data_IF_799015839332
#
_entry.id   IF_799015839332
#
_cell.length_a   1.000
_cell.length_b   1.000
_cell.length_c   1.000
_cell.angle_alpha   90.00
_cell.angle_beta   90.00
_cell.angle_gamma   90.00
#
_symmetry.space_group_name_H-M   'P 1'
#
loop_
_entity.id
_entity.type
_entity.pdbx_description
1 polymer ?
#
# COMPACT_ATOMS: atom_id res chain seq x y z
N UNK A 1 -25.17 33.31 -20.06
CA UNK A 1 -24.63 32.69 -18.84
C UNK A 1 -23.17 32.08 -18.63
N UNK A 2 -23.20 30.55 -20.25
CA UNK A 2 -22.09 30.11 -20.46
C UNK A 2 -20.66 30.51 -20.25
N UNK A 3 -20.68 31.93 -21.22
CA UNK A 3 -19.64 32.88 -21.13
C UNK A 3 -18.52 33.71 -20.01
N UNK A 4 -19.73 33.99 -18.89
CA UNK A 4 -19.10 34.42 -17.70
C UNK A 4 -18.89 33.65 -16.72
N UNK A 5 -19.51 32.01 -17.37
CA UNK A 5 -18.49 30.62 -16.27
C UNK A 5 -17.55 30.55 -17.12
N UNK A 6 -17.11 30.73 -18.13
CA UNK A 6 -16.20 30.28 -18.66
C UNK A 6 -14.68 31.58 -18.20
N UNK A 7 -15.46 32.54 -18.28
CA UNK A 7 -14.61 33.77 -17.55
C UNK A 7 -13.95 33.58 -16.18
N UNK A 8 -14.87 33.35 -15.54
CA UNK A 8 -14.95 33.25 -14.28
C UNK A 8 -13.76 31.90 -13.67
N UNK A 9 -14.25 30.81 -14.39
CA UNK A 9 -13.23 29.62 -14.53
C UNK A 9 -12.18 29.78 -14.95
N UNK A 10 -11.57 30.42 -15.82
CA UNK A 10 -9.96 30.99 -16.44
C UNK A 10 -8.86 31.93 -15.58
N UNK A 11 -9.98 33.02 -15.25
CA UNK A 11 -9.71 33.87 -14.12
C UNK A 11 -8.99 33.18 -12.94
N UNK A 12 -10.17 32.27 -12.44
CA UNK A 12 -9.10 31.40 -11.08
C UNK A 12 -7.99 30.53 -11.40
N UNK A 13 -8.29 30.05 -12.82
CA UNK A 13 -6.97 29.19 -13.05
C UNK A 13 -5.61 30.36 -13.25
N UNK A 14 -5.90 31.16 -13.94
CA UNK A 14 -4.43 32.44 -14.14
C UNK A 14 -4.02 32.11 -12.70
N UNK A 15 -5.32 32.86 -11.75
CA UNK A 15 -4.95 32.95 -10.28
C UNK A 15 -4.23 32.37 -9.42
N UNK A 16 -4.66 31.18 -9.82
CA UNK A 16 -3.78 29.68 -9.15
C UNK A 16 -2.33 29.32 -9.39
N UNK A 17 -2.09 29.73 -11.17
CA UNK A 17 -1.06 29.37 -12.01
C UNK A 17 0.18 30.77 -11.27
N UNK A 18 -0.68 32.08 -11.00
CA UNK A 18 0.20 33.44 -10.56
C UNK A 18 0.41 33.13 -9.19
N UNK A 19 -0.28 32.21 -8.51
CA UNK A 19 0.30 31.76 -7.41
C UNK A 19 1.23 30.83 -6.90
N UNK A 20 1.35 29.97 -8.27
CA UNK A 20 2.15 28.92 -8.15
C UNK A 20 3.85 29.43 -8.20
N UNK A 21 3.91 29.98 -9.47
CA UNK A 21 4.94 31.32 -9.93
C UNK A 21 5.77 32.12 -8.93
N UNK A 22 4.78 32.79 -8.19
CA UNK A 22 5.21 32.98 -6.84
C UNK A 22 5.78 32.47 -6.00
N UNK A 23 5.01 32.15 -5.39
CA UNK A 23 5.58 30.66 -4.59
C UNK A 23 7.27 30.13 -5.35
N UNK A 24 6.92 29.43 -6.61
CA UNK A 24 8.27 29.36 -7.41
C UNK A 24 9.41 30.37 -7.22
N UNK A 25 9.11 31.65 -6.95
CA UNK A 25 9.72 32.69 -7.11
C UNK A 25 10.49 33.16 -5.46
N UNK A 26 9.55 32.98 -4.82
CA UNK A 26 9.90 33.38 -3.27
C UNK A 26 10.78 31.93 -2.58
N UNK A 27 10.81 31.00 -3.29
CA UNK A 27 11.59 29.94 -2.59
C UNK A 27 12.91 29.44 -3.49
N UNK A 28 13.24 30.11 -4.47
CA UNK A 28 14.39 30.14 -5.09
C UNK A 28 15.57 30.11 -4.24
N UNK A 29 15.48 31.03 -3.01
CA UNK A 29 16.91 31.09 -2.50
C UNK A 29 17.10 29.69 -1.34
N UNK A 30 15.95 29.07 -1.44
CA UNK A 30 15.66 27.75 -0.11
C UNK A 30 15.98 26.15 -1.02
N UNK A 31 15.78 26.77 -2.51
CA UNK A 31 15.40 25.43 -3.34
C UNK A 31 17.02 24.46 -3.35
N UNK A 32 17.69 24.67 -2.85
CA UNK A 32 18.97 23.35 -2.35
C UNK A 32 18.54 22.71 -1.38
N UNK A 33 18.12 23.07 -0.10
CA UNK A 33 17.51 22.33 0.98
C UNK A 33 16.32 21.52 1.09
N UNK A 34 15.49 22.29 -0.03
CA UNK A 34 14.20 21.76 -0.39
C UNK A 34 14.22 20.47 -1.08
N UNK A 35 15.56 20.17 -2.28
CA UNK A 35 15.95 19.44 -2.79
C UNK A 35 16.71 18.53 -2.08
N UNK A 36 17.53 19.02 -1.43
CA UNK A 36 18.00 17.61 -0.46
C UNK A 36 16.62 16.81 0.41
N UNK A 37 15.98 17.49 1.44
CA UNK A 37 14.84 16.89 2.17
C UNK A 37 13.98 16.01 1.24
N UNK A 38 14.16 16.23 -0.24
CA UNK A 38 13.21 15.42 -0.86
C UNK A 38 13.92 14.26 -1.42
N UNK A 39 15.30 14.13 -1.57
CA UNK A 39 16.19 13.08 -1.59
C UNK A 39 15.97 12.11 -0.51
N UNK A 40 16.45 12.63 0.84
CA UNK A 40 16.17 12.14 2.10
C UNK A 40 14.57 11.33 1.69
N UNK A 41 13.29 12.08 1.62
CA UNK A 41 12.34 11.53 1.45
C UNK A 41 12.41 10.29 0.94
N UNK A 42 13.06 10.26 -0.78
CA UNK A 42 12.87 9.37 -1.31
C UNK A 42 13.69 7.93 -0.44
N UNK A 43 15.06 8.32 -0.29
CA UNK A 43 15.66 7.37 0.22
C UNK A 43 14.91 6.26 1.62
N UNK A 44 14.10 7.30 2.42
CA UNK A 44 13.44 7.03 3.74
C UNK A 44 11.74 6.35 2.80
N UNK A 45 11.37 6.70 1.87
CA UNK A 45 10.30 6.10 1.29
C UNK A 45 10.64 4.42 0.65
N UNK A 46 11.61 4.43 0.49
CA UNK A 46 12.15 3.10 -0.36
C UNK A 46 12.92 2.09 1.06
N UNK A 47 13.27 2.98 1.46
CA UNK A 47 13.44 1.66 2.82
C UNK A 47 12.07 1.22 3.38
N UNK A 48 10.69 1.74 3.45
CA UNK A 48 9.83 1.41 3.77
C UNK A 48 8.95 0.21 3.13
N UNK A 49 10.02 -0.31 2.24
CA UNK A 49 9.48 -1.44 1.51
C UNK A 49 10.05 -2.48 2.76
N UNK A 50 11.47 -2.67 3.12
CA UNK A 50 12.09 -3.92 3.95
C UNK A 50 11.43 -4.30 4.98
N UNK A 51 10.54 -3.41 5.44
CA UNK A 51 9.61 -4.25 6.44
C UNK A 51 9.03 -5.36 5.84
N UNK A 52 8.53 -5.42 4.77
CA UNK A 52 7.76 -6.45 3.89
C UNK A 52 8.79 -7.69 4.08
N UNK A 53 9.79 -7.14 3.23
CA UNK A 53 11.16 -8.03 2.89
C UNK A 53 10.82 -8.62 4.04
N UNK A 54 11.15 -8.26 5.36
CA UNK A 54 11.46 -8.96 6.10
C UNK A 54 10.36 -9.72 6.75
N UNK A 55 9.10 -9.16 6.97
CA UNK A 55 8.22 -9.71 7.00
C UNK A 55 7.69 -11.27 6.38
N UNK A 56 8.28 -11.27 4.34
CA UNK A 56 8.52 -12.31 3.87
C UNK A 56 9.24 -13.82 4.22
N UNK A 57 10.74 -13.04 4.59
CA UNK A 57 11.69 -13.82 4.93
C UNK A 57 11.19 -14.78 6.33
N UNK A 58 10.98 -13.97 7.16
CA UNK A 58 10.20 -14.34 8.68
C UNK A 58 9.23 -15.42 8.72
N UNK A 59 8.47 -14.69 7.59
CA UNK A 59 7.51 -15.98 6.64
C UNK A 59 8.05 -17.65 6.61
N UNK A 60 9.17 -17.24 5.95
CA UNK A 60 9.84 -18.64 5.39
C UNK A 60 10.14 -19.44 6.01
N UNK A 61 11.34 -18.92 6.70
CA UNK A 61 11.21 -19.65 8.16
C UNK A 61 10.79 -20.51 9.06
N UNK A 62 9.75 -19.54 9.85
CA UNK A 62 8.68 -20.59 10.15
C UNK A 62 7.71 -21.30 10.04
N UNK A 63 7.29 -21.25 8.60
CA UNK A 63 6.78 -21.92 7.84
C UNK A 63 8.00 -23.56 7.33
N UNK A 64 8.55 -22.87 7.23
CA UNK A 64 10.07 -23.94 6.66
C UNK A 64 10.32 -24.82 8.17
N UNK A 65 10.60 -24.07 9.42
CA UNK A 65 10.36 -24.97 10.91
C UNK A 65 9.44 -25.61 11.04
N UNK A 66 7.87 -25.43 10.74
CA UNK A 66 7.14 -26.04 10.88
C UNK A 66 6.83 -27.30 10.26
N UNK A 67 6.93 -27.24 8.86
CA UNK A 67 7.08 -27.94 7.69
C UNK A 67 7.83 -29.15 8.20
N UNK A 68 9.61 -28.94 8.91
CA UNK A 68 10.32 -29.98 9.17
C UNK A 68 10.06 -30.44 10.58
N UNK A 69 9.06 -30.28 11.48
CA UNK A 69 8.69 -30.68 13.23
C UNK A 69 10.30 -29.73 13.80
N UNK A 70 10.82 -28.80 13.28
CA UNK A 70 12.32 -28.47 13.67
C UNK A 70 12.23 -27.19 14.51
N UNK A 71 12.75 -27.28 15.86
CA UNK A 71 12.89 -25.82 16.11
C UNK A 71 13.00 -24.37 15.61
N UNK A 72 13.14 -23.38 15.45
CA UNK A 72 13.05 -22.16 14.49
C UNK A 72 14.68 -21.47 14.79
N UNK A 73 15.22 -21.65 14.25
CA UNK A 73 16.58 -21.13 13.99
C UNK A 73 16.47 -19.83 14.46
N UNK A 74 16.68 -19.25 15.29
CA UNK A 74 16.61 -18.17 16.71
C UNK A 74 17.72 -17.50 15.77
N UNK A 75 19.13 -17.52 15.53
CA UNK A 75 19.79 -16.33 15.18
C UNK A 75 19.65 -16.12 13.75
N UNK A 76 19.29 -17.03 12.96
CA UNK A 76 18.52 -15.65 11.61
C UNK A 76 17.07 -15.54 12.11
N UNK A 77 16.12 -15.69 13.15
CA UNK A 77 15.30 -15.02 13.32
C UNK A 77 15.91 -13.53 13.64
N UNK A 78 16.48 -13.52 14.53
CA UNK A 78 17.05 -12.18 15.24
C UNK A 78 17.71 -11.04 14.00
N UNK A 79 18.78 -12.15 13.07
CA UNK A 79 19.01 -11.45 12.12
C UNK A 79 18.20 -10.53 11.26
N UNK A 80 16.53 -11.11 11.04
CA UNK A 80 16.09 -10.53 10.24
C UNK A 80 14.97 -9.28 10.94
N UNK A 81 15.00 -9.67 12.28
CA UNK A 81 14.44 -8.84 13.11
C UNK A 81 15.12 -7.40 13.22
N UNK A 82 16.49 -8.08 13.59
CA UNK A 82 17.07 -6.42 13.73
C UNK A 82 17.94 -5.42 12.23
N UNK A 83 17.52 -6.27 11.11
CA UNK A 83 17.27 -5.41 9.98
C UNK A 83 16.01 -4.67 9.53
N UNK A 84 14.99 -5.43 10.26
CA UNK A 84 13.39 -5.06 10.00
C UNK A 84 13.86 -3.12 11.07
N UNK A 85 14.16 -3.64 12.53
CA UNK A 85 14.44 -2.39 13.73
C UNK A 85 15.63 -1.26 12.35
N UNK A 86 16.32 -1.71 12.28
CA UNK A 86 17.67 -0.69 11.61
C UNK A 86 16.96 -0.04 10.16
N UNK A 87 15.99 -0.36 9.41
CA UNK A 87 15.44 -0.14 8.27
C UNK A 87 14.42 0.85 8.90
N UNK A 88 13.60 0.68 9.70
CA UNK A 88 12.68 1.31 10.28
C UNK A 88 12.81 2.33 11.13
N UNK A 89 14.26 2.52 12.00
CA UNK A 89 14.64 3.43 12.51
C UNK A 89 15.63 4.35 11.39
N UNK A 90 16.08 4.03 10.21
CA UNK A 90 16.54 4.52 9.73
C UNK A 90 15.71 5.42 8.92
N UNK A 91 14.85 5.14 8.42
CA UNK A 91 13.57 5.42 7.52
C UNK A 91 13.51 6.53 8.44
N UNK A 92 12.69 6.41 9.60
CA UNK A 92 12.05 7.34 10.35
C UNK A 92 13.57 8.90 10.94
N UNK A 93 14.80 8.22 10.74
CA UNK A 93 15.54 9.38 11.04
C UNK A 93 15.97 9.94 9.51
N UNK A 94 15.45 9.44 8.51
CA UNK A 94 15.87 9.89 7.03
C UNK A 94 14.62 11.18 6.91
N UNK A 95 13.09 10.82 7.52
CA UNK A 95 12.29 11.06 7.27
C UNK A 95 12.29 12.49 8.46
N UNK A 96 12.65 12.49 9.49
CA UNK A 96 12.61 13.69 10.61
C UNK A 96 13.87 14.51 10.16
N UNK A 97 14.93 14.23 9.47
CA UNK A 97 16.28 15.00 9.11
C UNK A 97 15.49 15.82 7.66
N UNK A 98 15.22 15.29 6.53
CA UNK A 98 13.60 15.95 6.04
C UNK A 98 13.12 16.65 6.31
N UNK A 99 12.24 16.67 7.11
CA UNK A 99 11.19 17.40 7.72
C UNK A 99 11.94 18.69 8.64
N UNK A 100 13.08 18.34 9.11
CA UNK A 100 13.69 19.59 10.01
C UNK A 100 14.52 20.41 9.07
N UNK A 101 15.16 19.94 7.79
CA UNK A 101 15.72 20.76 6.71
C UNK A 101 14.43 21.33 5.92
N UNK A 102 13.46 20.90 5.66
CA UNK A 102 12.44 21.70 5.00
C UNK A 102 11.39 22.99 6.03
N UNK A 103 11.71 22.43 7.38
CA UNK A 103 11.29 23.62 8.60
C UNK A 103 12.51 24.92 8.50
N UNK A 104 13.63 24.50 8.70
CA UNK A 104 14.86 25.36 8.49
C UNK A 104 14.94 25.79 7.19
N UNK A 105 14.34 25.68 5.97
CA UNK A 105 13.93 26.66 4.89
C UNK A 105 12.94 27.23 4.84
N UNK A 106 11.81 26.95 5.25
CA UNK A 106 10.47 27.52 5.38
C UNK A 106 10.93 28.85 6.33
N UNK A 107 11.56 28.67 7.83
CA UNK A 107 12.05 30.31 8.66
C UNK A 107 12.90 30.95 7.87
N UNK A 108 13.98 30.45 6.79
CA UNK A 108 14.87 31.20 6.36
C UNK A 108 13.97 31.68 4.85
N UNK A 109 12.88 31.13 4.38
CA UNK A 109 12.40 32.33 3.36
C UNK A 109 11.04 33.29 4.44
N UNK A 110 10.62 32.83 5.14
CA UNK A 110 9.72 33.54 6.05
C UNK A 110 10.09 34.57 6.76
N UNK A 111 11.23 35.02 7.02
CA UNK A 111 11.98 36.09 7.45
C UNK A 111 12.89 37.11 6.33
N UNK A 112 13.28 36.25 5.10
CA UNK A 112 13.20 36.89 3.82
C UNK A 112 11.80 37.47 3.25
N UNK A 113 10.72 37.01 3.57
CA UNK A 113 9.69 37.68 2.62
C UNK A 113 8.74 38.74 3.89
N UNK A 114 9.13 38.63 5.17
CA UNK A 114 8.82 39.78 6.24
C UNK A 114 9.63 40.72 6.03
N UNK A 115 10.96 40.80 6.17
CA UNK A 115 12.05 41.59 6.02
C UNK A 115 11.37 42.44 4.44
N UNK A 116 11.12 41.59 3.39
CA UNK A 116 11.10 42.52 2.03
C UNK A 116 9.37 43.28 2.11
N UNK A 117 8.08 42.44 2.79
CA UNK A 117 7.21 43.45 3.37
C UNK A 117 7.39 44.59 4.06
N UNK A 118 8.03 44.59 4.68
CA UNK A 118 8.28 45.36 5.81
C UNK A 118 9.11 46.89 5.06
N UNK A 119 10.25 46.35 4.33
CA UNK A 119 10.65 47.32 3.34
C UNK A 119 10.15 48.31 2.28
N UNK A 120 8.83 47.19 1.73
CA UNK A 120 8.06 47.68 0.95
C UNK A 120 7.10 48.76 1.92
N UNK A 121 6.73 48.22 2.55
CA UNK A 121 5.84 49.07 3.62
C UNK A 121 6.48 50.62 4.26
N UNK A 122 7.67 50.97 4.36
CA UNK A 122 8.35 51.85 4.74
C UNK A 122 9.14 52.44 3.58
N UNK A 123 8.56 52.32 2.28
CA UNK A 123 8.39 52.98 1.30
C UNK A 123 7.09 53.65 0.68
N UNK A 124 5.68 52.84 1.52
CA UNK A 124 4.30 53.20 0.38
C UNK A 124 3.90 54.77 1.04
N UNK A 125 3.31 55.64 -0.11
CA UNK A 125 2.81 56.58 0.40
C UNK A 125 1.62 57.07 1.29
N UNK A 126 1.43 57.74 2.46
CA UNK A 126 0.81 57.66 3.41
C UNK A 126 -0.60 57.41 3.37
N UNK A 127 -1.14 58.03 1.74
CA UNK A 127 -2.36 57.63 1.46
C UNK A 127 -2.79 56.50 1.35
N UNK A 128 -1.53 55.16 1.19
CA UNK A 128 -2.20 53.83 0.74
C UNK A 128 -2.86 53.36 2.51
N UNK A 129 -1.77 54.10 3.50
CA UNK A 129 -2.00 53.32 4.86
C UNK A 129 -3.65 54.27 5.42
N UNK A 130 -3.82 55.20 4.91
CA UNK A 130 -5.35 56.13 5.23
C UNK A 130 -6.31 55.07 4.10
N UNK A 131 -6.18 54.54 3.31
CA UNK A 131 -7.13 53.34 2.50
C UNK A 131 -7.33 52.12 3.00
N UNK A 132 -5.75 51.70 3.31
CA UNK A 132 -5.89 50.37 4.06
C UNK A 132 -5.40 50.94 5.60
N UNK A 133 -6.69 50.28 6.62
CA UNK A 133 -6.27 50.38 8.14
C UNK A 133 -5.45 49.49 8.57
N UNK A 134 -4.79 49.35 9.36
CA UNK A 134 -3.76 48.97 10.33
C UNK A 134 -3.99 47.22 10.20
N UNK A 135 -5.36 46.70 10.02
CA UNK A 135 -5.12 45.55 10.17
C UNK A 135 -5.08 44.80 9.08
N UNK A 136 -4.93 45.03 7.80
CA UNK A 136 -4.53 44.60 6.41
C UNK A 136 -3.05 44.65 6.89
N UNK A 137 -2.45 45.52 7.29
CA UNK A 137 -1.15 45.91 7.46
C UNK A 137 -0.22 44.24 8.09
N UNK A 138 -1.45 44.38 9.47
CA UNK A 138 -1.15 43.39 10.50
C UNK A 138 -1.21 41.80 9.80
N UNK A 139 -2.26 41.84 9.07
CA UNK A 139 -2.20 40.61 8.23
C UNK A 139 -1.48 39.77 7.19
N UNK A 140 -1.26 41.06 6.20
CA UNK A 140 0.06 40.74 5.41
C UNK A 140 1.00 40.57 6.15
N UNK A 141 1.90 40.96 6.68
CA UNK A 141 3.25 40.63 7.73
C UNK A 141 2.94 39.38 8.65
N UNK A 142 1.97 39.47 9.70
CA UNK A 142 1.89 38.15 10.03
C UNK A 142 1.00 37.18 9.89
N UNK A 143 -0.25 36.95 9.48
CA UNK A 143 -1.17 36.10 9.11
C UNK A 143 -0.92 35.44 7.26
N UNK A 144 -0.62 36.43 6.53
CA UNK A 144 -0.37 35.92 5.64
C UNK A 144 0.88 35.01 5.23
N UNK A 145 2.10 36.29 5.81
CA UNK A 145 3.24 35.44 5.30
C UNK A 145 3.34 34.09 6.08
N UNK A 146 2.48 33.96 7.63
CA UNK A 146 2.61 32.22 8.35
C UNK A 146 1.91 31.20 7.36
N UNK A 147 0.62 31.59 7.00
CA UNK A 147 -0.24 30.34 6.28
C UNK A 147 1.35 30.00 4.59
N UNK A 148 2.19 30.91 4.39
CA UNK A 148 3.23 30.11 3.42
C UNK A 148 3.93 28.67 4.16
N UNK A 149 3.98 28.71 5.51
CA UNK A 149 4.57 27.32 5.77
C UNK A 149 4.18 26.19 5.74
N UNK A 150 2.99 25.79 5.84
CA UNK A 150 2.59 24.20 5.02
C UNK A 150 2.89 24.29 3.59
N UNK A 151 3.30 24.91 2.82
CA UNK A 151 3.55 24.75 1.41
C UNK A 151 4.75 24.45 0.77
N UNK A 152 5.85 25.06 2.09
CA UNK A 152 7.28 24.64 2.16
C UNK A 152 7.75 24.24 3.21
N UNK A 153 7.31 23.93 4.20
CA UNK A 153 7.74 23.02 5.63
C UNK A 153 7.35 22.03 5.44
N UNK A 154 5.94 21.71 5.05
CA UNK A 154 5.26 20.17 4.62
C UNK A 154 5.41 19.67 3.21
N UNK A 155 4.59 20.79 2.73
CA UNK A 155 4.64 20.25 1.03
C UNK A 155 5.30 19.17 0.27
N UNK A 156 6.40 19.87 0.52
CA UNK A 156 7.59 19.06 -0.44
C UNK A 156 7.86 17.77 -0.40
N UNK A 157 8.01 17.54 1.31
CA UNK A 157 8.44 16.19 2.12
C UNK A 157 7.11 15.25 1.45
N UNK A 158 6.06 15.87 2.18
CA UNK A 158 5.22 14.93 2.41
C UNK A 158 4.11 14.44 0.87
N UNK A 159 4.11 15.41 -0.23
CA UNK A 159 4.08 15.35 -1.52
C UNK A 159 4.97 14.24 -2.16
N UNK A 160 6.18 14.47 -2.24
CA UNK A 160 7.40 13.11 -2.42
C UNK A 160 6.97 11.78 -1.56
N UNK A 161 6.58 12.19 -0.49
CA UNK A 161 6.25 10.66 0.45
C UNK A 161 5.56 10.07 -0.48
N UNK A 162 4.24 10.54 -0.39
CA UNK A 162 3.23 10.18 -1.29
C UNK A 162 2.89 9.57 -2.00
N UNK A 163 3.72 10.05 -3.25
CA UNK A 163 3.94 9.94 -4.70
C UNK A 163 5.18 8.45 -4.24
N UNK A 164 6.22 8.39 -3.77
CA UNK A 164 7.26 7.33 -3.65
C UNK A 164 6.97 5.98 -2.94
N UNK A 165 6.49 6.15 -1.57
CA UNK A 165 6.37 5.10 -0.72
C UNK A 165 4.87 4.27 -1.40
N UNK A 166 3.94 4.67 -2.09
CA UNK A 166 3.29 3.11 -2.97
C UNK A 166 3.71 3.04 -4.06
N UNK A 167 4.51 4.02 -4.79
CA UNK A 167 5.25 3.01 -5.53
C UNK A 167 6.49 2.48 -5.62
N UNK A 168 7.18 2.19 -4.58
CA UNK A 168 8.18 1.81 -3.79
C UNK A 168 7.63 0.00 -3.38
N UNK A 169 6.31 0.21 -2.63
CA UNK A 169 5.85 -0.86 -2.87
C UNK A 169 5.07 -1.81 -4.08
N UNK A 170 4.46 -0.95 -5.08
CA UNK A 170 4.20 -1.43 -6.44
C UNK A 170 5.02 -2.25 -6.83
N UNK A 171 6.35 -1.71 -6.83
CA UNK A 171 7.54 -1.63 -7.88
C UNK A 171 7.91 -3.07 -7.14
N UNK A 172 8.11 -3.27 -5.61
CA UNK A 172 8.31 -4.20 -4.65
C UNK A 172 7.43 -6.02 -5.30
N UNK A 173 6.08 -5.34 -4.79
CA UNK A 173 4.91 -6.35 -5.05
C UNK A 173 5.37 -7.38 -6.71
N UNK A 174 5.72 -6.17 -7.92
CA UNK A 174 5.98 -6.22 -8.90
C UNK A 174 7.31 -7.51 -9.47
N UNK A 175 8.06 -7.10 -8.47
CA UNK A 175 9.20 -7.90 -8.40
C UNK A 175 9.03 -9.16 -7.69
N UNK A 176 7.71 -9.83 -7.03
CA UNK A 176 7.33 -10.75 -6.68
C UNK A 176 6.72 -11.21 -7.35
N UNK A 177 5.56 -11.05 -8.17
CA UNK A 177 4.74 -11.43 -8.63
C UNK A 177 4.21 -10.27 -9.85
N UNK A 178 3.88 -10.76 -11.10
CA UNK A 178 3.40 -9.43 -11.70
C UNK A 178 1.89 -9.50 -11.75
N UNK A 179 1.45 -10.58 -11.47
CA UNK A 179 -0.33 -10.94 -11.40
C UNK A 179 -0.57 -10.32 -10.13
N UNK A 180 -0.05 -10.91 -9.31
CA UNK A 180 -0.03 -10.40 -7.64
C UNK A 180 0.03 -8.97 -7.63
N UNK A 181 0.84 -8.35 -8.32
CA UNK A 181 0.89 -6.51 -8.40
C UNK A 181 -0.25 -5.87 -9.17
N UNK A 182 -0.91 -6.36 -10.70
CA UNK A 182 -2.06 -6.35 -11.22
C UNK A 182 -3.44 -6.39 -9.82
N UNK A 183 -3.17 -6.91 -9.53
CA UNK A 183 -4.79 -7.73 -8.71
C UNK A 183 -4.33 -6.43 -7.03
N UNK A 184 -3.22 -6.24 -7.21
CA UNK A 184 -3.49 -5.48 -5.88
C UNK A 184 -3.55 -4.18 -6.44
N UNK A 185 -3.58 -3.74 -7.50
CA UNK A 185 -3.56 -2.15 -7.77
C UNK A 185 -5.16 -2.25 -8.77
N UNK A 186 -5.88 -3.69 -8.98
CA UNK A 186 -7.40 -3.27 -9.28
C UNK A 186 -8.40 -2.62 -8.76
N UNK A 187 -8.13 -2.38 -7.43
CA UNK A 187 -9.00 -1.63 -6.98
C UNK A 187 -9.19 0.56 -7.39
N UNK A 188 -7.73 0.41 -7.40
CA UNK A 188 -7.18 2.23 -7.66
C UNK A 188 -8.11 2.68 -8.38
N UNK A 189 -8.36 1.34 -9.57
CA UNK A 189 -9.38 2.14 -10.99
C UNK A 189 -10.28 2.19 -10.54
N UNK A 190 -10.95 1.34 -9.97
CA UNK A 190 -12.42 0.97 -9.67
C UNK A 190 -12.82 1.90 -8.57
N UNK A 191 -11.53 2.75 -7.49
CA UNK A 191 -12.14 4.26 -6.98
C UNK A 191 -12.12 4.76 -7.66
N UNK A 192 -10.86 5.25 -8.58
CA UNK A 192 -10.84 6.80 -9.47
C UNK A 192 -12.30 6.61 -10.82
N UNK A 193 -12.40 5.53 -10.16
CA UNK A 193 -13.95 5.41 -11.78
C UNK A 193 -15.49 5.88 -10.67
N UNK A 194 -15.21 4.77 -9.76
CA UNK A 194 -16.61 5.43 -8.66
C UNK A 194 -16.35 7.33 -8.56
N UNK A 195 -15.14 7.03 -8.54
CA UNK A 195 -14.95 8.74 -7.31
C UNK A 195 -15.14 10.12 -8.46
N UNK A 196 -14.92 9.32 -9.86
CA UNK A 196 -15.01 10.40 -10.69
C UNK A 196 -16.56 10.77 -10.99
N UNK A 197 -17.34 10.28 -10.78
CA UNK A 197 -18.62 10.47 -10.26
C UNK A 197 -19.12 11.84 -9.44
N UNK A 198 -18.18 11.46 -8.38
CA UNK A 198 -18.31 12.79 -7.42
C UNK A 198 -17.46 13.89 -8.04
N UNK A 199 -16.81 14.14 -8.98
CA UNK A 199 -15.96 15.17 -9.68
C UNK A 199 -17.03 15.78 -10.66
N UNK A 200 -17.51 15.17 -11.16
CA UNK A 200 -19.09 15.70 -12.18
C UNK A 200 -19.75 16.47 -11.68
N UNK A 201 -20.01 17.52 -12.34
CA UNK A 201 -20.55 18.79 -12.06
C UNK A 201 -20.51 19.87 -10.54
N UNK A 202 -19.11 19.56 -9.85
CA UNK A 202 -18.71 20.15 -8.92
C UNK A 202 -18.24 21.60 -9.00
N UNK A 203 -17.66 22.29 -9.51
CA UNK A 203 -17.51 23.21 -10.30
C UNK A 203 -18.90 24.05 -10.12
N UNK A 204 -20.05 23.95 -10.92
CA UNK A 204 -20.97 24.10 -11.07
C UNK A 204 -21.90 24.43 -9.50
N UNK A 205 -21.72 23.36 -9.32
CA UNK A 205 -22.06 22.94 -7.66
C UNK A 205 -21.70 24.25 -6.36
N UNK A 206 -19.91 24.04 -6.69
CA UNK A 206 -19.34 25.37 -5.38
C UNK A 206 -19.62 26.54 -5.86
N UNK A 207 -19.94 27.04 -7.61
CA UNK A 207 -20.50 28.17 -7.59
C UNK A 207 -21.69 28.71 -7.49
N UNK A 208 -22.55 27.81 -7.48
CA UNK A 208 -23.80 27.90 -6.76
C UNK A 208 -24.42 28.40 -5.05
N UNK A 209 -22.99 27.13 -4.67
CA UNK A 209 -23.06 27.20 -3.07
C UNK A 209 -22.13 28.77 -2.89
N UNK A 210 -21.42 29.45 -3.86
CA UNK A 210 -20.85 30.58 -3.50
C UNK A 210 -22.21 31.79 -3.32
N UNK A 211 -22.63 31.64 -4.43
CA UNK A 211 -23.71 32.48 -5.15
C UNK A 211 -24.87 32.76 -3.88
N UNK A 212 -25.37 31.66 -3.14
CA UNK A 212 -26.14 31.38 -2.19
C UNK A 212 -25.72 31.45 -1.13
N UNK A 213 -24.75 31.32 -0.60
CA UNK A 213 -24.01 32.01 0.69
C UNK A 213 -23.68 33.78 0.66
N UNK A 214 -23.02 34.31 -0.60
CA UNK A 214 -23.50 35.53 -0.93
C UNK A 214 -24.47 36.25 -0.75
N UNK A 215 -25.27 35.68 -1.09
CA UNK A 215 -26.76 36.43 -0.71
C UNK A 215 -27.92 36.38 0.94
N UNK A 216 -27.24 35.22 1.34
CA UNK A 216 -26.91 34.83 2.63
C UNK A 216 -26.73 36.06 3.58
N UNK A 217 -25.15 36.11 3.41
CA UNK A 217 -24.17 37.15 4.00
C UNK A 217 -24.60 38.29 3.67
N UNK A 218 -24.78 38.88 2.68
CA UNK A 218 -25.87 39.81 2.05
C UNK A 218 -27.06 40.82 2.63
N UNK A 219 -28.37 39.54 2.92
CA UNK A 219 -29.14 39.83 3.67
C UNK A 219 -29.01 40.30 5.28
N UNK A 220 -27.73 39.53 5.76
CA UNK A 220 -27.47 39.62 7.58
C UNK A 220 -27.13 41.06 7.52
N UNK A 221 -25.80 41.08 6.60
CA UNK A 221 -25.42 42.95 6.58
C UNK A 221 -26.17 43.64 6.52
N UNK A 222 -27.69 43.91 5.86
CA UNK A 222 -29.00 44.75 5.42
C UNK A 222 -29.24 44.78 6.91
N UNK A 223 -29.91 43.48 7.23
CA UNK A 223 -30.27 43.54 8.35
C UNK A 223 -29.80 44.13 9.81
N UNK A 224 -28.42 44.19 9.54
CA UNK A 224 -27.46 44.52 10.37
C UNK A 224 -27.96 46.41 10.90
N UNK A 225 -27.56 46.64 9.37
CA UNK A 225 -27.29 48.10 9.12
C UNK A 225 -28.56 48.80 9.09
N UNK A 226 -29.11 48.00 8.97
CA UNK A 226 -31.24 48.28 8.72
C UNK A 226 -31.92 48.60 10.38
N UNK A 227 -31.00 47.92 11.41
CA UNK A 227 -31.74 47.20 12.34
C UNK A 227 -32.38 48.20 13.23
N UNK A 228 -32.02 49.76 13.43
CA UNK A 228 -32.43 51.10 13.80
C UNK A 228 -33.94 50.98 12.82
N UNK A 229 -33.76 51.02 11.76
CA UNK A 229 -35.23 51.67 10.92
C UNK A 229 -35.66 50.41 11.38
N UNK A 230 -35.44 49.21 10.74
CA UNK A 230 -36.20 48.41 10.81
C UNK A 230 -36.85 48.49 12.35
N UNK A 231 -36.60 48.66 13.51
CA UNK A 231 -37.44 48.35 14.69
C UNK A 231 -38.04 50.51 14.78
N UNK A 232 -37.69 51.17 14.53
CA UNK A 232 -38.73 52.20 13.97
C UNK A 232 -39.92 52.32 13.51
N UNK A 233 -39.80 51.22 12.23
CA UNK A 233 -41.16 51.01 11.38
C UNK A 233 -41.75 49.69 11.78
N UNK A 234 -41.38 48.87 12.86
CA UNK A 234 -42.47 47.81 13.55
C UNK A 234 -41.95 46.91 12.63
N UNK A 235 -41.41 46.73 11.67
CA UNK A 235 -41.26 45.54 10.83
C UNK A 235 -40.16 43.97 11.28
N UNK A 236 -39.45 43.86 12.37
CA UNK A 236 -38.63 43.35 12.87
C UNK A 236 -39.11 41.66 12.11
N UNK A 237 -40.39 41.15 12.71
CA UNK A 237 -40.49 40.02 11.93
C UNK A 237 -40.46 39.74 10.33
N UNK A 238 -40.53 40.72 9.45
CA UNK A 238 -40.49 40.38 8.33
C UNK A 238 -38.50 40.46 7.78
N UNK A 239 -37.90 41.63 8.38
CA UNK A 239 -36.68 41.65 7.63
C UNK A 239 -36.05 40.17 8.31
N UNK A 240 -36.54 39.14 9.86
CA UNK A 240 -35.92 38.09 10.15
C UNK A 240 -36.24 37.23 9.22
N UNK A 241 -37.92 37.59 8.86
CA UNK A 241 -38.30 35.96 8.05
C UNK A 241 -37.36 36.03 6.59
N UNK A 242 -37.18 37.27 5.99
CA UNK A 242 -36.03 36.64 4.98
C UNK A 242 -34.84 36.46 5.02
N UNK A 243 -34.52 36.81 5.97
CA UNK A 243 -32.94 35.64 6.21
C UNK A 243 -33.08 34.55 6.51
N UNK A 244 -34.47 34.05 7.42
CA UNK A 244 -34.59 32.72 7.56
C UNK A 244 -34.74 32.04 6.10
N UNK A 245 -35.47 32.79 5.06
CA UNK A 245 -36.03 31.91 4.00
C UNK A 245 -34.87 32.13 3.43
N UNK A 246 -33.44 32.53 3.27
CA UNK A 246 -32.32 32.72 2.40
C UNK A 246 -31.35 31.47 3.01
N UNK A 247 -31.60 31.66 4.40
CA UNK A 247 -30.92 30.57 5.13
C UNK A 247 -31.30 29.02 4.90
N UNK A 248 -32.77 29.07 4.54
CA UNK A 248 -33.68 27.45 4.38
C UNK A 248 -33.24 27.77 2.75
N UNK A 249 -33.19 28.01 2.16
CA UNK A 249 -32.83 28.16 0.33
C UNK A 249 -31.75 27.44 0.12
N UNK A 250 -30.43 28.08 1.27
CA UNK A 250 -29.10 27.43 1.30
C UNK A 250 -29.34 25.93 1.76
N UNK A 251 -29.93 26.20 2.72
CA UNK A 251 -29.82 24.58 4.03
C UNK A 251 -30.46 23.65 2.71
N UNK A 252 -31.43 23.62 2.04
CA UNK A 252 -32.36 23.13 1.09
C UNK A 252 -31.04 22.19 0.59
N UNK A 253 -30.66 23.36 -0.52
CA UNK A 253 -29.32 23.04 -1.93
C UNK A 253 -28.66 22.74 -1.31
N UNK A 254 -28.13 22.99 -0.03
CA UNK A 254 -26.63 22.05 0.66
C UNK A 254 -26.92 20.96 0.85
N UNK A 255 -28.52 20.83 1.47
CA UNK A 255 -28.79 18.79 1.66
C UNK A 255 -28.68 18.57 0.43
N UNK A 256 -29.42 18.85 -0.56
CA UNK A 256 -29.81 17.98 -1.99
C UNK A 256 -28.29 17.74 -2.61
N UNK A 257 -27.11 18.95 -2.49
CA UNK A 257 -26.01 18.80 -3.03
C UNK A 257 -24.95 17.54 -2.37
N UNK A 258 -25.23 17.39 -1.01
CA UNK A 258 -23.83 17.08 0.22
C UNK A 258 -24.76 15.37 0.13
N UNK A 259 -26.13 15.16 0.22
CA UNK A 259 -26.25 13.84 0.82
C UNK A 259 -25.91 12.59 -0.26
N UNK A 260 -26.48 13.14 -1.92
CA UNK A 260 -25.59 12.11 -2.53
C UNK A 260 -24.35 11.86 -2.96
N UNK A 261 -23.82 13.07 -2.29
CA UNK A 261 -22.12 12.83 -2.62
C UNK A 261 -21.12 12.47 -1.46
N UNK A 262 -22.13 11.84 -0.41
CA UNK A 262 -21.55 11.23 0.66
C UNK A 262 -21.53 9.83 0.39
N UNK A 263 -22.70 9.49 0.01
CA UNK A 263 -23.18 8.03 -0.70
C UNK A 263 -22.34 7.73 -1.99
N UNK A 264 -22.05 8.46 -2.68
CA UNK A 264 -21.12 8.19 -3.73
C UNK A 264 -19.44 8.20 -3.23
N UNK A 265 -19.18 8.94 -2.25
CA UNK A 265 -17.93 8.77 -2.11
C UNK A 265 -17.41 7.42 -1.05
N UNK A 266 -18.95 7.58 -0.44
CA UNK A 266 -18.75 6.21 0.48
C UNK A 266 -18.58 4.72 -0.14
N UNK A 267 -19.32 4.92 -1.58
CA UNK A 267 -19.00 3.76 -2.19
C UNK A 267 -17.69 3.39 -3.05
N UNK A 268 -17.01 4.78 -3.70
CA UNK A 268 -15.97 5.33 -3.75
C UNK A 268 -14.64 4.79 -2.89
N UNK A 269 -14.59 5.34 -1.82
CA UNK A 269 -13.90 4.54 -0.64
C UNK A 269 -13.89 3.44 0.01
N UNK A 270 -14.96 2.72 -0.53
CA UNK A 270 -15.10 0.94 -0.51
C UNK A 270 -14.02 0.33 -0.74
N UNK A 271 -13.66 0.47 -2.31
CA UNK A 271 -12.68 -0.35 -2.95
C UNK A 271 -11.24 0.07 -2.50
N UNK A 272 -10.69 1.29 -1.68
CA UNK A 272 -9.61 1.18 -1.02
C UNK A 272 -9.70 0.71 0.53
N UNK A 273 -10.88 0.06 1.32
CA UNK A 273 -11.04 -0.22 2.33
C UNK A 273 -9.90 -1.29 2.49
N UNK A 274 -9.65 -1.57 3.83
CA UNK A 274 -8.98 -2.58 4.10
C UNK A 274 -9.30 -3.90 3.88
N UNK A 275 -10.66 -4.10 4.38
CA UNK A 275 -11.71 -5.44 4.10
C UNK A 275 -11.34 -5.76 2.29
N UNK A 276 -12.00 -4.98 1.57
CA UNK A 276 -12.07 -5.14 0.21
C UNK A 276 -10.71 -5.39 -0.19
N UNK A 277 -9.54 -4.83 0.08
CA UNK A 277 -8.37 -4.79 -0.39
C UNK A 277 -7.87 -6.07 0.01
N UNK A 278 -8.20 -6.71 1.21
CA UNK A 278 -7.73 -7.73 1.46
C UNK A 278 -8.67 -9.19 1.06
N UNK A 279 -10.08 -8.79 1.47
CA UNK A 279 -10.78 -9.69 0.22
C UNK A 279 -10.12 -9.95 -1.17
N UNK A 280 -10.21 -8.87 -1.92
CA UNK A 280 -9.51 -9.35 -3.09
C UNK A 280 -8.43 -9.83 -2.87
N UNK A 281 -6.95 -9.38 -2.39
CA UNK A 281 -5.87 -9.60 -2.44
C UNK A 281 -5.93 -11.23 -2.55
N UNK A 282 -6.11 -11.90 -1.17
CA UNK A 282 -6.37 -12.94 -0.48
C UNK A 282 -7.04 -13.84 -1.14
N UNK A 283 -8.14 -13.56 -1.47
CA UNK A 283 -9.21 -14.72 -2.37
C UNK A 283 -8.48 -14.40 -3.49
N UNK A 284 -8.71 -13.38 -4.55
CA UNK A 284 -8.09 -13.76 -5.81
C UNK A 284 -6.31 -14.31 -5.50
N UNK A 285 -5.39 -14.37 -4.49
CA UNK A 285 -4.13 -14.91 -4.62
C UNK A 285 -4.50 -16.48 -4.39
N UNK A 286 -5.32 -16.55 -3.65
CA UNK A 286 -5.47 -17.83 -3.20
C UNK A 286 -6.14 -18.48 -4.70
N UNK A 287 -7.10 -18.09 -5.36
CA UNK A 287 -7.42 -18.50 -6.46
C UNK A 287 -6.60 -18.52 -7.80
N UNK A 288 -5.39 -17.70 -7.78
CA UNK A 288 -4.49 -17.85 -8.27
C UNK A 288 -3.63 -18.91 -7.75
N UNK A 289 -3.51 -19.29 -6.91
CA UNK A 289 -2.32 -20.08 -6.37
C UNK A 289 -3.02 -21.74 -6.66
N UNK A 290 -4.33 -21.69 -6.69
CA UNK A 290 -5.24 -22.86 -6.78
C UNK A 290 -5.16 -23.38 -8.24
N UNK A 291 -5.52 -22.75 -8.73
CA UNK A 291 -5.14 -22.10 -10.05
C UNK A 291 -3.97 -22.81 -11.07
N UNK A 292 -3.18 -22.94 -10.23
CA UNK A 292 -1.61 -23.02 -10.29
C UNK A 292 -1.03 -22.05 -11.17
N UNK A 293 -1.23 -20.69 -11.06
CA UNK A 293 -1.12 -19.58 -12.61
C UNK A 293 0.09 -19.04 -11.42
N UNK A 294 0.36 -18.68 -10.35
CA UNK A 294 0.96 -18.30 -9.26
C UNK A 294 2.14 -19.49 -8.55
N UNK A 295 3.18 -19.87 -8.31
CA UNK A 295 3.93 -20.40 -7.83
C UNK A 295 4.32 -19.37 -6.41
N UNK A 296 3.80 -20.48 -5.63
CA UNK A 296 4.41 -20.43 -3.88
C UNK A 296 6.33 -20.40 -3.98
N UNK A 297 7.10 -18.79 -3.56
CA UNK A 297 8.44 -19.07 -3.74
C UNK A 297 9.13 -20.15 -3.37
N UNK A 298 9.90 -20.86 -4.43
CA UNK A 298 10.01 -21.98 -4.45
C UNK A 298 9.41 -23.31 -4.61
N UNK A 299 8.92 -23.67 -5.58
CA UNK A 299 8.42 -25.18 -5.92
C UNK A 299 9.65 -26.08 -6.51
N UNK A 300 9.64 -26.43 -7.93
CA UNK A 300 10.21 -27.18 -8.52
C UNK A 300 12.07 -26.81 -8.49
N UNK A 301 12.28 -25.08 -8.47
CA UNK A 301 13.42 -24.43 -8.62
C UNK A 301 14.35 -24.59 -7.18
N UNK A 302 13.64 -25.50 -5.79
CA UNK A 302 14.11 -25.26 -4.30
C UNK A 302 15.47 -26.09 -4.85
N UNK A 303 16.38 -25.35 -4.43
CA UNK A 303 17.89 -25.94 -4.26
C UNK A 303 18.01 -27.19 -2.80
N UNK A 304 17.85 -27.93 -2.91
CA UNK A 304 17.64 -29.08 -1.95
C UNK A 304 19.51 -29.34 -1.25
N UNK A 305 19.51 -29.06 0.02
CA UNK A 305 20.57 -29.17 0.66
C UNK A 305 21.72 -28.10 0.91
N UNK A 306 20.89 -26.98 0.74
CA UNK A 306 21.59 -25.78 1.64
C UNK A 306 20.51 -25.45 2.63
N UNK A 307 20.09 -24.20 3.15
CA UNK A 307 18.95 -23.59 3.83
C UNK A 307 17.54 -24.63 4.03
N UNK A 308 17.32 -25.29 3.46
CA UNK A 308 16.04 -26.77 2.78
C UNK A 308 16.39 -28.02 3.32
N UNK A 309 16.26 -28.53 4.10
CA UNK A 309 16.50 -29.80 4.41
C UNK A 309 15.15 -30.81 4.02
N UNK A 310 15.18 -31.81 3.38
CA UNK A 310 13.82 -32.69 3.55
C UNK A 310 13.20 -33.89 4.52
N UNK A 311 12.26 -33.69 4.70
CA UNK A 311 11.84 -34.75 5.56
C UNK A 311 12.10 -36.27 5.08
N UNK A 312 13.04 -37.65 5.64
CA UNK A 312 12.97 -38.39 4.88
C UNK A 312 11.64 -38.81 3.73
N UNK A 313 10.61 -38.88 4.40
CA UNK A 313 9.28 -39.15 3.68
C UNK A 313 9.70 -38.07 2.36
N UNK A 314 9.75 -37.58 2.33
CA UNK A 314 10.10 -35.98 1.45
C UNK A 314 10.99 -36.36 0.16
N UNK A 315 12.06 -37.10 0.81
CA UNK A 315 13.63 -37.20 0.34
C UNK A 315 13.18 -38.53 -0.44
N UNK A 316 12.61 -39.22 0.11
CA UNK A 316 12.14 -40.43 -0.59
C UNK A 316 11.03 -40.71 -1.96
N UNK A 317 10.42 -39.65 -1.62
CA UNK A 317 9.00 -39.24 -3.00
C UNK A 317 10.26 -38.44 -3.77
N UNK A 318 10.98 -37.62 -3.58
CA UNK A 318 11.69 -37.32 -4.92
C UNK A 318 12.94 -38.32 -5.30
N UNK A 319 13.56 -39.31 -4.71
CA UNK A 319 14.31 -40.62 -5.26
C UNK A 319 12.75 -41.72 -6.02
N UNK A 320 11.65 -41.57 -5.77
CA UNK A 320 10.94 -42.50 -6.18
C UNK A 320 10.60 -41.71 -7.67
N UNK A 321 10.55 -40.34 -7.68
CA UNK A 321 10.03 -39.56 -8.41
C UNK A 321 11.59 -39.48 -9.49
N UNK A 322 12.48 -39.13 -8.92
CA UNK A 322 13.99 -39.81 -9.67
C UNK A 322 13.59 -40.80 -10.20
N UNK A 323 13.65 -41.95 -9.86
CA UNK A 323 13.46 -43.36 -10.34
C UNK A 323 12.50 -43.40 -11.31
N UNK A 324 10.95 -42.87 -11.68
CA UNK A 324 9.88 -43.28 -12.12
C UNK A 324 10.44 -42.04 -13.34
N UNK A 325 11.36 -40.73 -13.80
CA UNK A 325 12.02 -40.33 -14.35
C UNK A 325 13.12 -41.12 -15.16
N UNK A 326 13.54 -41.83 -14.78
CA UNK A 326 15.24 -42.68 -15.22
C UNK A 326 14.51 -44.31 -15.85
N UNK A 327 13.43 -44.50 -15.41
CA UNK A 327 12.24 -45.34 -16.02
C UNK A 327 13.52 -46.93 -16.44
N UNK A 328 14.31 -47.31 -15.06
CA UNK A 328 15.18 -48.06 -15.42
C UNK A 328 14.97 -49.68 -15.68
N UNK A 329 15.18 -50.51 -16.06
CA UNK A 329 14.58 -51.72 -16.51
C UNK A 329 14.78 -52.46 -14.97
N UNK A 330 15.77 -52.41 -14.33
CA UNK A 330 16.14 -53.05 -13.02
C UNK A 330 15.86 -51.98 -11.84
N UNK A 331 15.13 -52.45 -10.71
CA UNK A 331 15.06 -51.01 -9.67
C UNK A 331 15.18 -51.86 -8.63
N UNK A 332 16.45 -51.23 -7.52
CA UNK A 332 16.63 -52.14 -6.18
C UNK A 332 16.40 -51.04 -4.89
N UNK A 333 15.50 -51.16 -4.05
CA UNK A 333 14.61 -50.74 -2.91
C UNK A 333 15.39 -51.47 -1.57
N UNK A 334 15.77 -49.98 -0.98
CA UNK A 334 16.25 -50.14 0.28
C UNK A 334 15.13 -49.71 1.15
N UNK A 335 14.72 -50.77 2.01
CA UNK A 335 13.86 -50.40 3.14
C UNK A 335 12.94 -49.29 2.85
N UNK A 336 12.20 -49.30 1.90
CA UNK A 336 11.74 -47.42 1.35
C UNK A 336 10.29 -47.48 1.61
N UNK A 337 10.11 -48.16 3.24
CA UNK A 337 8.82 -47.36 4.03
C UNK A 337 9.73 -46.69 5.28
N UNK A 338 10.89 -47.06 5.57
CA UNK A 338 11.52 -47.33 6.88
C UNK A 338 11.13 -46.03 8.16
N UNK A 339 11.00 -44.62 7.46
CA UNK A 339 11.24 -43.48 7.93
C UNK A 339 9.87 -42.38 7.35
N UNK A 340 9.40 -43.28 6.56
CA UNK A 340 7.57 -42.65 6.66
C UNK A 340 6.51 -42.43 7.90
N UNK A 341 6.12 -41.08 7.66
CA UNK A 341 4.57 -41.03 8.61
C UNK A 341 3.45 -42.76 8.53
N UNK A 342 2.47 -42.57 8.75
CA UNK A 342 1.52 -43.83 8.88
C UNK A 342 0.55 -43.29 7.17
N UNK A 343 0.70 -41.82 6.81
CA UNK A 343 -0.09 -41.77 5.99
C UNK A 343 0.62 -41.60 4.70
N UNK A 344 1.85 -41.30 4.66
CA UNK A 344 3.06 -40.91 3.90
C UNK A 344 3.33 -42.44 3.23
N UNK A 345 3.35 -43.29 4.15
CA UNK A 345 3.67 -44.88 4.17
C UNK A 345 2.89 -45.67 3.17
N UNK A 346 1.53 -45.14 2.97
CA UNK A 346 0.61 -45.51 2.09
C UNK A 346 0.63 -45.30 0.60
N UNK A 347 0.88 -44.04 0.07
CA UNK A 347 1.30 -43.02 -0.73
C UNK A 347 2.81 -43.58 -1.31
N UNK A 348 3.71 -43.78 -0.36
CA UNK A 348 4.63 -43.52 -0.98
C UNK A 348 4.80 -45.23 -1.50
N UNK A 349 3.84 -46.50 -1.08
CA UNK A 349 4.04 -47.93 -1.48
C UNK A 349 3.00 -47.73 -2.55
N UNK A 350 2.00 -47.14 -2.52
CA UNK A 350 1.40 -47.25 -3.70
C UNK A 350 2.02 -46.73 -5.35
N UNK A 351 2.97 -45.78 -5.46
CA UNK A 351 3.89 -44.97 -5.82
C UNK A 351 5.24 -46.27 -6.13
N UNK A 352 5.05 -46.71 -5.32
CA UNK A 352 6.74 -47.97 -5.57
C UNK A 352 5.61 -49.13 -5.98
N UNK A 353 4.64 -49.58 -5.98
CA UNK A 353 3.74 -50.66 -6.75
C UNK A 353 3.83 -50.21 -8.09
N UNK A 354 2.97 -49.02 -8.56
CA UNK A 354 3.09 -48.40 -10.02
C UNK A 354 4.36 -48.56 -10.67
N UNK A 355 5.32 -48.09 -9.98
CA UNK A 355 6.95 -47.68 -10.67
C UNK A 355 7.31 -49.40 -10.54
N UNK A 356 7.20 -50.51 -10.01
CA UNK A 356 7.61 -52.08 -10.23
C UNK A 356 7.24 -52.49 -11.10
N UNK A 357 5.79 -52.35 -11.57
CA UNK A 357 5.40 -52.86 -12.67
C UNK A 357 5.96 -53.19 -14.31
N UNK A 358 6.39 -54.10 -14.82
CA UNK A 358 6.99 -54.36 -15.65
C UNK A 358 8.74 -54.44 -16.16
N UNK A 359 9.25 -54.59 -14.40
CA UNK A 359 10.51 -53.83 -14.19
C UNK A 359 10.91 -55.33 -13.11
N UNK A 360 12.31 -55.42 -13.50
CA UNK A 360 13.51 -56.93 -12.37
C UNK A 360 13.10 -55.96 -10.84
N UNK A 361 12.25 -56.25 -10.00
CA UNK A 361 12.66 -55.33 -8.47
C UNK A 361 13.33 -56.22 -7.49
N UNK A 362 14.92 -55.26 -6.87
CA UNK A 362 14.88 -56.27 -5.66
C UNK A 362 14.67 -55.70 -4.95
N UNK A 363 14.57 -56.18 -3.22
CA UNK A 363 13.99 -55.34 -2.24
C UNK A 363 14.58 -55.80 -1.28
N UNK A 364 15.41 -54.61 -0.59
CA UNK A 364 15.82 -55.24 0.85
C UNK A 364 15.13 -54.82 1.65
N UNK A 365 14.07 -55.84 2.47
CA UNK A 365 13.21 -55.90 3.69
C UNK A 365 13.54 -56.10 4.56
N UNK A 366 13.63 -55.06 6.16
CA UNK A 366 13.28 -55.47 6.91
C UNK A 366 11.61 -55.70 7.57
N UNK A 367 10.93 -55.17 7.02
CA UNK A 367 9.51 -55.40 7.70
C UNK A 367 8.73 -56.72 7.12
N UNK A 368 8.02 -57.60 7.21
CA UNK A 368 7.15 -58.53 7.15
C UNK A 368 6.52 -58.19 5.82
N UNK A 369 5.79 -56.81 6.20
CA UNK A 369 4.76 -56.08 4.89
C UNK A 369 5.12 -56.15 3.66
N UNK A 370 6.90 -55.92 3.41
CA UNK A 370 7.28 -55.52 2.52
C UNK A 370 7.88 -56.86 1.98
N UNK A 371 7.95 -58.06 2.70
CA UNK A 371 8.28 -59.55 1.80
C UNK A 371 6.60 -59.51 0.76
N UNK A 372 5.29 -59.25 1.46
CA UNK A 372 4.37 -59.96 1.08
C UNK A 372 4.47 -59.36 -0.16
N UNK A 373 4.13 -60.51 -1.13
CA UNK A 373 4.10 -60.20 -2.77
C UNK A 373 5.00 -60.81 -3.53
N UNK A 374 6.44 -60.53 -2.70
CA UNK A 374 7.50 -61.20 -4.01
C UNK A 374 7.39 -62.51 -4.57
N UNK A 375 8.14 -62.69 -5.53
CA UNK A 375 7.66 -63.77 -6.64
C UNK A 375 9.28 -64.73 -6.26
N UNK A 376 9.59 -63.83 -5.55
CA UNK A 376 11.13 -65.11 -4.98
C UNK A 376 11.48 -64.27 -3.79
N UNK A 377 11.54 -65.22 -2.72
CA UNK A 377 12.62 -64.58 -1.20
C UNK A 377 13.62 -64.97 -0.86
N UNK A 378 14.82 -64.32 -0.89
CA UNK A 378 16.29 -64.91 -0.74
C UNK A 378 16.91 -64.42 0.53
N UNK A 379 17.24 -65.34 1.74
CA UNK A 379 17.70 -65.02 2.71
C UNK A 379 19.19 -64.83 2.77
N UNK A 380 19.91 -64.59 3.16
CA UNK A 380 21.25 -63.72 3.45
C UNK A 380 21.54 -64.16 4.38
N UNK A 381 22.88 -64.59 5.28
CA UNK A 381 23.24 -65.13 6.78
C UNK A 381 24.91 -65.36 6.57
N UNK A 382 25.71 -64.40 6.75
CA UNK A 382 26.99 -64.49 7.08
C UNK A 382 27.54 -63.85 5.52
N UNK A 383 26.77 -63.45 4.95
CA UNK A 383 27.33 -63.04 3.87
C UNK A 383 26.94 -64.09 2.65
N UNK A 384 26.52 -64.96 2.65
CA UNK A 384 26.19 -66.46 2.19
C UNK A 384 24.38 -66.17 2.14
N UNK A 385 23.94 -66.96 0.52
CA UNK A 385 22.79 -66.88 0.17
C UNK A 385 22.46 -68.54 1.29
N UNK A 386 21.30 -68.27 2.38
CA UNK A 386 21.07 -69.58 3.51
C UNK A 386 20.12 -70.39 2.70
N UNK A 387 18.98 -69.58 2.08
CA UNK A 387 18.12 -69.95 1.61
C UNK A 387 17.38 -69.42 0.29
N UNK A 388 16.90 -69.75 -0.68
CA UNK A 388 15.98 -69.06 -1.27
C UNK A 388 14.56 -70.02 -2.22
N UNK A 389 13.55 -68.68 -1.60
CA UNK A 389 12.22 -69.69 -1.43
C UNK A 389 11.36 -68.78 -3.17
N UNK A 390 10.73 -69.47 -4.22
CA UNK A 390 10.24 -69.11 -5.25
C UNK A 390 8.86 -69.65 -4.84
N UNK A 391 8.06 -68.50 -5.22
CA UNK A 391 6.64 -68.86 -5.43
C UNK A 391 6.66 -70.36 -6.79
N UNK A 392 6.21 -71.41 -6.15
CA UNK A 392 6.10 -72.36 -7.44
C UNK A 392 4.87 -72.01 -8.28
N UNK A 393 5.29 -71.49 -9.74
CA UNK A 393 4.49 -71.00 -10.72
C UNK A 393 2.69 -71.82 -10.51
N UNK A 394 1.92 -70.79 -10.43
CA UNK A 394 0.53 -71.24 -11.22
C UNK A 394 0.76 -71.32 -12.95
#
# INVERSE_FOLDING_TARGET
MSENREAKARKSLEKARAGQAAVKRLSRPVRGWIGVAQLLTVASAALGVVPYIALVRLGDLLLSAYRRDSPVDADRARGVLMLLLAAYGARLGLYFVALLLTHVADLKMRDGLRRSIVERLSRAPLAWFSDKGSGAVRKAVQDDASMVHTVIAHGPVDKTNALVSPLALLVYVFTLDWRLGLLSVCTVPMYGLTYSLTLRGMAEKTAEMDEKLERVSSTMVEFIAGIAVVKAFGRVGHAHANYIEQAEKFGKFYRAWAMPLVTTAALSQMWISIPVLLFVNLGGGALLIDAGVVDVPSGYDTVIGGDTALSGGQEQRIAIARAVLLDTPVLILDEATAMADPESEAEIQQALTALAKGKTVLVIAHRPGSIRGADQIVVLEGGRVRAAEGKEGK
#
